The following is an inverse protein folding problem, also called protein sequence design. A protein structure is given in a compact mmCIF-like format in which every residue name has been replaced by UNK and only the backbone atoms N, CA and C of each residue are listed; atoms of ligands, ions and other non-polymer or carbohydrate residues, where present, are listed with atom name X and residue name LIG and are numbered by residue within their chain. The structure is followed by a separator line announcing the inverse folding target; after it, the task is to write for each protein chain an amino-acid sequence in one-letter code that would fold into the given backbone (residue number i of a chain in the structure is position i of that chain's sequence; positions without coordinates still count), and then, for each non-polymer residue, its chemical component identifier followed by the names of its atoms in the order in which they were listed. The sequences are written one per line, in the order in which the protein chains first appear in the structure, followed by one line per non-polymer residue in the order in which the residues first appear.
data_IF_591689401313
#
_entry.id   IF_591689401313
#
_cell.length_a   1.000
_cell.length_b   1.000
_cell.length_c   1.000
_cell.angle_alpha   90.00
_cell.angle_beta   90.00
_cell.angle_gamma   90.00
#
_symmetry.space_group_name_H-M   'P 1'
#
loop_
_entity.id
_entity.type
_entity.pdbx_description
1 polymer ?
#
# COMPACT_ATOMS: atom_id res chain seq x y z
N UNK A 1 12.32 23.10 -4.74
CA UNK A 1 12.73 23.46 -6.21
C UNK A 1 13.88 22.80 -6.58
N UNK A 2 14.91 23.23 -6.06
CA UNK A 2 16.30 23.12 -6.22
C UNK A 2 16.44 21.09 -5.59
N UNK A 3 16.33 20.81 -4.60
CA UNK A 3 16.00 19.03 -4.27
C UNK A 3 15.31 18.85 -5.42
N UNK A 4 14.31 18.83 -5.58
CA UNK A 4 13.51 18.14 -6.85
C UNK A 4 13.87 18.66 -8.03
N UNK A 5 14.56 19.70 -8.38
CA UNK A 5 15.48 19.47 -10.05
C UNK A 5 17.14 18.53 -9.59
N UNK A 6 17.49 18.40 -8.86
CA UNK A 6 18.57 17.62 -8.40
C UNK A 6 18.17 16.32 -9.08
N UNK A 7 17.00 15.68 -8.55
CA UNK A 7 16.74 14.43 -8.08
C UNK A 7 16.31 13.98 -10.03
N UNK A 8 15.52 14.89 -10.43
CA UNK A 8 15.29 14.84 -11.79
C UNK A 8 16.64 14.87 -12.94
N UNK A 9 18.05 15.55 -12.59
CA UNK A 9 19.20 15.30 -13.16
C UNK A 9 19.82 14.28 -13.00
N UNK A 10 19.44 13.63 -11.64
CA UNK A 10 20.09 12.36 -11.31
C UNK A 10 19.64 11.19 -12.23
N UNK A 11 17.94 11.11 -11.96
CA UNK A 11 16.94 10.35 -12.53
C UNK A 11 17.49 10.26 -14.17
N UNK A 12 17.27 11.40 -14.96
CA UNK A 12 18.45 11.40 -16.52
C UNK A 12 19.62 10.77 -16.63
N UNK A 13 20.57 11.31 -15.78
CA UNK A 13 21.59 10.78 -15.98
C UNK A 13 21.44 9.34 -15.66
N UNK A 14 20.71 8.52 -14.72
CA UNK A 14 20.58 7.37 -14.55
C UNK A 14 20.40 6.20 -15.90
N UNK A 15 19.10 7.23 -16.09
CA UNK A 15 18.61 6.91 -18.11
C UNK A 15 19.75 6.59 -18.94
N UNK A 16 20.27 7.38 -19.27
CA UNK A 16 21.14 7.55 -20.17
C UNK A 16 22.61 6.38 -19.45
N UNK A 17 23.04 5.92 -18.48
CA UNK A 17 23.68 5.32 -18.64
C UNK A 17 22.98 3.70 -18.49
N UNK A 18 22.27 3.44 -18.35
CA UNK A 18 21.42 2.37 -18.44
C UNK A 18 21.14 2.04 -20.00
N UNK A 19 20.86 3.20 -20.88
CA UNK A 19 20.27 3.27 -22.09
C UNK A 19 21.71 2.63 -23.21
N UNK A 20 23.06 3.48 -22.66
CA UNK A 20 24.29 3.54 -23.52
C UNK A 20 24.79 1.84 -23.06
N UNK A 21 24.73 1.35 -21.92
CA UNK A 21 25.23 0.07 -21.24
C UNK A 21 24.37 -1.09 -22.44
N UNK A 22 22.78 -0.59 -22.60
CA UNK A 22 22.40 -1.49 -23.03
C UNK A 22 22.33 -1.77 -24.91
N UNK A 23 23.29 -0.83 -25.24
CA UNK A 23 23.03 -0.59 -26.57
C UNK A 23 24.90 -1.62 -27.03
N UNK A 24 25.71 -0.93 -26.11
CA UNK A 24 27.18 -1.53 -26.27
C UNK A 24 27.20 -3.24 -26.23
N UNK A 25 25.78 -3.43 -25.26
CA UNK A 25 26.19 -5.00 -25.05
C UNK A 25 25.18 -5.78 -26.28
N UNK A 26 24.14 -5.29 -26.84
CA UNK A 26 23.39 -5.36 -27.91
C UNK A 26 24.11 -5.87 -29.50
N UNK A 27 24.88 -4.83 -29.65
CA UNK A 27 25.62 -4.62 -30.95
C UNK A 27 26.33 -5.73 -31.36
N UNK A 28 27.02 -6.79 -30.44
CA UNK A 28 27.99 -7.98 -30.65
C UNK A 28 27.17 -8.97 -30.67
N UNK A 29 26.01 -9.54 -30.07
CA UNK A 29 24.93 -10.40 -30.49
C UNK A 29 24.66 -11.20 -31.91
N UNK A 30 24.64 -12.28 -31.75
CA UNK A 30 24.19 -13.50 -32.95
C UNK A 30 22.06 -13.02 -32.77
N UNK A 31 21.21 -12.96 -33.81
CA UNK A 31 20.20 -13.06 -33.42
C UNK A 31 19.27 -13.81 -32.70
N UNK A 32 19.64 -14.94 -33.03
CA UNK A 32 19.78 -16.20 -32.30
C UNK A 32 19.82 -16.04 -30.19
N UNK A 33 20.84 -15.23 -29.79
CA UNK A 33 21.44 -14.73 -28.71
C UNK A 33 20.14 -13.76 -28.45
N UNK A 34 20.36 -12.68 -28.97
CA UNK A 34 19.35 -11.41 -29.11
C UNK A 34 17.80 -11.90 -28.47
N UNK A 35 17.14 -12.68 -29.40
CA UNK A 35 15.90 -13.44 -29.27
C UNK A 35 15.67 -14.01 -27.19
N UNK A 36 16.95 -14.95 -27.65
CA UNK A 36 16.87 -15.52 -25.87
C UNK A 36 17.44 -14.68 -24.77
N UNK A 37 18.03 -13.48 -24.74
CA UNK A 37 18.36 -12.74 -23.85
C UNK A 37 16.84 -11.75 -23.62
N UNK A 38 16.08 -11.29 -24.62
CA UNK A 38 14.46 -10.50 -24.67
C UNK A 38 13.88 -11.60 -23.79
N UNK A 39 13.24 -12.69 -24.05
CA UNK A 39 13.09 -13.96 -23.83
C UNK A 39 13.31 -13.96 -22.21
N UNK A 40 14.64 -13.84 -21.77
CA UNK A 40 15.07 -14.09 -20.11
C UNK A 40 14.76 -12.17 -19.70
N UNK A 41 15.14 -11.49 -20.23
CA UNK A 41 14.75 -10.48 -19.36
C UNK A 41 12.95 -10.58 -19.16
N UNK A 42 12.66 -10.51 -20.11
CA UNK A 42 10.78 -10.66 -20.10
C UNK A 42 10.21 -11.50 -19.19
N UNK A 43 10.90 -12.73 -18.83
CA UNK A 43 10.37 -13.91 -18.14
C UNK A 43 11.16 -13.24 -16.29
N UNK A 44 12.24 -12.26 -16.20
CA UNK A 44 12.22 -12.18 -14.94
C UNK A 44 11.71 -10.98 -14.39
N UNK A 45 11.18 -9.92 -15.60
CA UNK A 45 10.66 -8.57 -15.32
C UNK A 45 9.24 -8.91 -14.74
N UNK A 46 8.64 -9.97 -15.47
CA UNK A 46 7.62 -10.64 -14.43
C UNK A 46 7.82 -11.21 -13.56
N UNK A 47 8.15 -11.73 -13.43
CA UNK A 47 8.57 -12.60 -11.86
C UNK A 47 9.05 -11.42 -11.22
N UNK A 48 9.41 -10.27 -11.20
CA UNK A 48 10.22 -9.58 -10.49
C UNK A 48 8.64 -8.22 -10.32
N UNK A 49 7.91 -7.82 -11.30
CA UNK A 49 6.84 -7.13 -11.05
C UNK A 49 6.00 -7.92 -9.95
N UNK A 50 5.42 -9.57 -9.76
CA UNK A 50 4.70 -10.16 -9.39
C UNK A 50 5.16 -10.31 -7.66
N UNK A 51 6.32 -10.73 -8.09
CA UNK A 51 7.13 -10.50 -6.58
C UNK A 51 7.01 -9.00 -5.51
N UNK A 52 7.17 -8.18 -6.49
CA UNK A 52 7.16 -6.63 -5.54
C UNK A 52 5.42 -6.66 -5.13
N UNK A 53 4.40 -6.95 -6.08
CA UNK A 53 3.23 -7.22 -5.86
C UNK A 53 2.75 -7.56 -4.82
N UNK A 54 3.23 -8.88 -4.74
CA UNK A 54 3.17 -10.17 -3.48
C UNK A 54 3.95 -9.46 -1.94
N UNK A 55 4.97 -8.63 -2.14
CA UNK A 55 5.36 -8.15 -0.59
C UNK A 55 5.02 -7.07 0.17
N UNK A 56 4.12 -6.03 -1.62
CA UNK A 56 3.39 -4.84 -1.41
C UNK A 56 2.31 -5.40 -0.31
N UNK A 57 1.74 -6.38 -1.29
CA UNK A 57 0.43 -6.78 -0.21
C UNK A 57 0.58 -7.46 0.68
N UNK A 58 1.53 -8.04 1.02
CA UNK A 58 2.17 -8.79 2.27
C UNK A 58 2.61 -7.07 3.24
N UNK A 59 2.94 -6.50 3.03
CA UNK A 59 2.96 -5.07 4.01
C UNK A 59 1.64 -4.53 4.24
N UNK A 60 0.67 -4.39 3.68
CA UNK A 60 -0.58 -3.70 3.52
C UNK A 60 -1.49 -5.13 4.61
N UNK A 61 -1.43 -5.98 4.05
CA UNK A 61 -1.88 -7.10 4.98
C UNK A 61 -1.14 -6.77 6.50
N UNK A 62 -0.33 -6.43 7.12
CA UNK A 62 0.04 -7.13 8.54
C UNK A 62 0.15 -5.38 8.81
N UNK A 63 -0.25 -4.39 8.04
CA UNK A 63 -0.71 -2.28 8.55
C UNK A 63 -2.30 -2.77 8.66
N UNK A 64 -2.77 -3.34 7.68
CA UNK A 64 -4.58 -3.63 7.78
C UNK A 64 -4.80 -4.29 9.24
N UNK A 65 -4.07 -5.17 9.52
CA UNK A 65 -4.17 -6.18 11.01
C UNK A 65 -3.52 -5.59 12.47
N UNK A 66 -2.52 -4.83 12.35
CA UNK A 66 -2.35 -3.70 13.05
C UNK A 66 -3.01 -2.47 13.45
N UNK A 67 -3.64 -1.86 12.27
CA UNK A 67 -4.95 -1.37 12.68
C UNK A 67 -6.32 -1.74 13.32
N UNK A 68 -6.32 -3.32 12.96
CA UNK A 68 -7.41 -3.47 12.95
C UNK A 68 -7.20 -4.02 15.04
N UNK A 69 -6.01 -4.44 15.46
CA UNK A 69 -5.91 -4.71 16.78
C UNK A 69 -5.74 -3.38 17.68
N UNK A 70 -4.99 -2.64 16.77
CA UNK A 70 -4.74 -1.26 17.93
C UNK A 70 -5.27 0.01 16.78
N UNK A 71 -6.40 -0.03 16.64
CA UNK A 71 -7.20 1.25 16.19
C UNK A 71 -6.85 2.47 16.55
N UNK A 72 -6.49 3.46 15.22
CA UNK A 72 -6.07 4.99 15.79
C UNK A 72 -6.94 5.53 16.69
N UNK A 73 -6.21 5.89 18.53
CA UNK A 73 -6.94 6.49 19.40
C UNK A 73 -8.00 7.53 18.92
N UNK A 74 -9.30 7.71 19.05
CA UNK A 74 -10.34 8.96 19.11
C UNK A 74 -9.62 10.10 19.86
N UNK A 75 -9.02 11.40 19.07
CA UNK A 75 -8.53 12.44 19.79
C UNK A 75 -9.45 13.50 20.24
N UNK A 76 -10.92 13.56 20.17
CA UNK A 76 -11.37 14.50 20.67
C UNK A 76 -12.04 13.97 22.48
N UNK A 77 -11.86 14.93 22.95
CA UNK A 77 -11.80 14.60 24.79
C UNK A 77 -13.13 15.17 24.47
N UNK A 78 -14.22 14.73 25.78
CA UNK A 78 -15.48 14.71 26.05
C UNK A 78 -15.78 15.96 25.98
N UNK A 79 -14.62 17.27 26.62
CA UNK A 79 -14.83 18.22 26.90
C UNK A 79 -14.94 19.64 25.71
N UNK A 80 -14.40 18.63 24.65
CA UNK A 80 -13.91 19.46 23.05
C UNK A 80 -15.69 19.17 22.39
N UNK A 81 -16.07 17.95 22.70
CA UNK A 81 -17.27 17.50 21.90
C UNK A 81 -18.71 18.13 22.47
N UNK A 82 -18.30 18.31 24.23
CA UNK A 82 -19.62 19.01 24.89
C UNK A 82 -19.55 20.62 24.61
N UNK A 83 -18.73 21.60 24.23
CA UNK A 83 -18.25 22.41 23.72
C UNK A 83 -18.55 22.93 22.71
N UNK A 84 -18.14 21.91 21.66
CA UNK A 84 -18.50 22.18 20.49
C UNK A 84 -20.22 22.20 19.65
N UNK A 85 -20.91 21.61 21.03
CA UNK A 85 -22.20 21.14 21.01
C UNK A 85 -23.35 22.36 21.37
N UNK A 86 -22.51 22.80 22.55
CA UNK A 86 -22.94 23.84 23.25
C UNK A 86 -22.53 25.20 22.28
N UNK A 87 -21.97 25.27 21.47
CA UNK A 87 -21.52 26.45 20.73
C UNK A 87 -22.67 26.01 19.35
N UNK A 88 -22.99 25.14 18.72
CA UNK A 88 -24.34 24.81 18.28
C UNK A 88 -25.53 25.40 19.03
N UNK A 89 -25.90 25.30 19.80
CA UNK A 89 -27.18 25.30 20.68
C UNK A 89 -27.43 26.45 21.26
N UNK A 90 -26.57 27.70 21.05
CA UNK A 90 -27.07 28.90 21.52
C UNK A 90 -28.79 29.28 21.19
N UNK A 91 -29.74 28.60 20.44
CA UNK A 91 -31.07 28.90 20.31
C UNK A 91 -31.77 28.02 21.29
N UNK A 92 -31.83 27.33 22.41
CA UNK A 92 -32.41 26.41 23.37
C UNK A 92 -31.98 26.10 24.74
N UNK A 93 -31.79 27.19 25.67
CA UNK A 93 -31.20 27.01 26.71
C UNK A 93 -32.36 26.32 28.03
N UNK A 94 -32.81 25.64 28.33
CA UNK A 94 -33.00 24.84 29.58
C UNK A 94 -33.43 23.80 29.50
N UNK A 95 -32.23 23.10 29.99
CA UNK A 95 -32.41 21.53 30.76
C UNK A 95 -31.40 20.79 31.76
N UNK A 96 -30.64 21.39 32.39
CA UNK A 96 -29.36 21.64 33.30
C UNK A 96 -28.94 20.44 34.21
N UNK A 97 -29.22 19.41 33.11
CA UNK A 97 -28.78 18.15 34.29
C UNK A 97 -29.18 16.53 33.57
N UNK A 98 -30.58 16.86 33.18
CA UNK A 98 -30.03 15.02 31.88
C UNK A 98 -29.92 15.22 30.74
N UNK A 99 -29.16 16.99 30.36
CA UNK A 99 -28.50 17.00 29.14
C UNK A 99 -27.12 16.19 29.02
N UNK A 100 -26.67 16.07 30.54
CA UNK A 100 -24.90 16.08 30.55
C UNK A 100 -24.92 14.47 30.49
N UNK A 101 -25.46 13.18 31.15
CA UNK A 101 -25.91 12.13 31.00
C UNK A 101 -26.12 12.00 29.35
N UNK A 102 -27.15 12.42 28.84
CA UNK A 102 -27.09 12.18 27.52
C UNK A 102 -26.15 12.54 26.55
N UNK A 103 -25.60 13.53 26.81
CA UNK A 103 -24.10 13.89 26.21
C UNK A 103 -22.77 13.03 26.06
N UNK A 104 -22.63 12.58 27.45
CA UNK A 104 -21.93 11.45 27.40
C UNK A 104 -22.41 10.22 27.17
N UNK A 105 -23.34 9.70 26.84
CA UNK A 105 -23.88 8.67 26.12
C UNK A 105 -23.76 8.58 24.84
N UNK A 106 -24.15 9.92 24.18
CA UNK A 106 -23.93 10.48 22.94
C UNK A 106 -22.49 10.39 21.95
N UNK A 107 -21.46 10.49 23.46
CA UNK A 107 -20.15 11.01 23.17
C UNK A 107 -19.10 9.55 22.75
N UNK A 108 -20.00 8.68 24.11
CA UNK A 108 -19.34 7.07 24.46
C UNK A 108 -19.66 6.20 23.27
N UNK A 109 -21.02 6.28 22.61
CA UNK A 109 -21.90 5.26 21.29
C UNK A 109 -21.09 6.24 20.21
N UNK A 110 -20.80 7.38 19.90
CA UNK A 110 -19.46 8.18 18.72
C UNK A 110 -17.93 7.71 18.62
N UNK A 111 -17.82 7.40 19.73
CA UNK A 111 -16.50 6.74 20.17
C UNK A 111 -16.49 5.53 19.45
N UNK A 112 -17.20 4.31 20.49
CA UNK A 112 -17.52 3.22 20.07
C UNK A 112 -18.17 3.29 18.25
N UNK A 113 -18.41 4.15 17.80
CA UNK A 113 -19.16 3.41 16.49
C UNK A 113 -17.90 4.39 15.23
N UNK A 114 -16.92 4.83 15.78
CA UNK A 114 -15.66 5.24 15.56
C UNK A 114 -14.65 4.29 15.57
N UNK A 115 -14.55 3.50 16.77
CA UNK A 115 -13.77 2.25 16.67
C UNK A 115 -13.94 1.28 15.60
N UNK A 116 -15.38 1.08 15.92
CA UNK A 116 -16.02 -0.07 15.45
C UNK A 116 -16.04 -0.08 13.44
N UNK A 117 -16.34 1.32 13.34
CA UNK A 117 -16.04 1.81 12.12
C UNK A 117 -14.34 1.24 11.65
N UNK A 118 -13.45 1.79 12.02
CA UNK A 118 -12.23 1.67 12.26
C UNK A 118 -11.39 0.31 11.72
N UNK A 119 -12.33 -0.51 13.01
CA UNK A 119 -12.43 -2.26 12.40
C UNK A 119 -12.58 -2.73 11.63
N UNK A 120 -13.78 -2.16 11.35
CA UNK A 120 -14.46 -2.86 9.95
C UNK A 120 -13.58 -1.83 8.36
N UNK A 121 -12.78 -0.98 8.37
CA UNK A 121 -12.46 -0.99 7.69
C UNK A 121 -10.71 -1.77 7.53
N UNK A 122 -10.17 -1.62 8.65
CA UNK A 122 -8.83 -2.64 8.66
C UNK A 122 -9.44 -3.93 8.00
N UNK A 123 -10.33 -4.62 8.34
CA UNK A 123 -10.97 -5.81 8.03
C UNK A 123 -10.41 -6.08 6.37
N UNK A 124 -11.59 -4.83 5.78
CA UNK A 124 -11.57 -4.76 4.59
C UNK A 124 -10.35 -4.75 3.62
N UNK A 125 -9.59 -3.64 4.24
CA UNK A 125 -8.15 -3.65 3.83
C UNK A 125 -7.36 -4.59 3.68
N UNK A 126 -7.62 -5.49 5.03
CA UNK A 126 -7.02 -7.09 4.89
C UNK A 126 -7.32 -8.08 3.81
N UNK A 127 -8.76 -7.78 3.41
CA UNK A 127 -9.41 -8.96 2.37
C UNK A 127 -8.59 -8.77 1.32
N UNK A 128 -8.19 -6.72 0.80
CA UNK A 128 -8.10 -6.52 -0.61
C UNK A 128 -6.38 -6.96 -0.52
N UNK A 129 -5.49 -7.00 0.75
CA UNK A 129 -4.23 -6.62 0.43
C UNK A 129 -3.97 -8.48 0.12
N UNK A 130 -5.17 -9.46 1.01
CA UNK A 130 -5.20 -10.95 0.01
C UNK A 130 -5.18 -10.91 -1.45
N UNK A 131 -5.63 -10.24 -1.62
CA UNK A 131 -6.16 -10.27 -3.46
C UNK A 131 -4.72 -9.68 -4.28
N UNK A 132 -4.18 -8.85 -3.48
CA UNK A 132 -2.67 -8.27 -3.76
C UNK A 132 -1.42 -9.77 -3.90
N UNK A 133 -1.99 -11.02 -3.22
CA UNK A 133 -1.09 -11.63 -2.59
C UNK A 133 -1.44 -12.69 -3.74
N UNK A 134 -2.59 -12.84 -3.54
CA UNK A 134 -3.09 -14.53 -4.07
C UNK A 134 -3.05 -14.35 -5.91
N UNK A 135 -3.54 -13.45 -5.99
CA UNK A 135 -3.16 -13.15 -7.89
C UNK A 135 -1.79 -13.68 -8.38
N UNK A 136 -0.87 -12.55 -7.99
CA UNK A 136 0.16 -12.23 -8.57
C UNK A 136 1.13 -13.61 -8.17
N UNK A 137 0.94 -13.72 -7.07
CA UNK A 137 2.30 -15.69 -6.60
C UNK A 137 1.87 -16.36 -7.95
N UNK A 138 0.74 -17.09 -8.14
CA UNK A 138 0.83 -17.90 -9.16
C UNK A 138 1.48 -17.69 -10.19
N UNK A 139 1.30 -16.60 -10.75
CA UNK A 139 2.23 -16.06 -11.82
C UNK A 139 3.69 -16.26 -11.59
N UNK A 140 4.01 -15.51 -10.39
CA UNK A 140 5.37 -15.80 -9.67
C UNK A 140 6.12 -16.85 -10.27
N UNK A 141 5.03 -17.98 -9.21
CA UNK A 141 5.88 -19.42 -9.82
C UNK A 141 5.96 -20.08 -10.80
N UNK A 142 4.95 -19.95 -11.70
CA UNK A 142 5.11 -20.26 -13.28
C UNK A 142 6.44 -19.53 -13.32
N UNK A 143 6.31 -18.30 -13.62
CA UNK A 143 7.63 -17.45 -14.10
C UNK A 143 8.91 -17.80 -13.73
N UNK A 144 9.47 -18.14 -12.32
CA UNK A 144 10.27 -18.68 -11.39
C UNK A 144 10.65 -20.19 -11.44
N UNK A 145 9.40 -21.01 -11.61
CA UNK A 145 10.02 -22.42 -12.23
C UNK A 145 10.43 -22.48 -13.68
N UNK A 146 9.84 -21.52 -14.78
CA UNK A 146 10.32 -21.32 -16.00
C UNK A 146 11.32 -20.89 -16.42
N UNK A 147 11.72 -19.94 -15.41
CA UNK A 147 13.23 -19.44 -15.02
C UNK A 147 14.33 -20.63 -15.19
N UNK A 148 13.95 -21.83 -13.59
CA UNK A 148 14.37 -22.33 -13.36
C UNK A 148 14.90 -23.93 -13.89
N UNK A 149 14.26 -23.63 -14.75
CA UNK A 149 14.01 -24.61 -16.07
C UNK A 149 14.90 -24.95 -17.34
N UNK A 150 14.72 -23.12 -18.04
CA UNK A 150 15.64 -22.31 -19.16
C UNK A 150 17.17 -22.19 -18.40
N UNK A 151 16.86 -22.05 -16.85
CA UNK A 151 19.22 -21.80 -16.45
C UNK A 151 19.30 -23.70 -16.21
N UNK A 152 18.45 -24.28 -16.10
CA UNK A 152 19.10 -26.01 -15.92
C UNK A 152 19.26 -26.47 -17.64
N UNK A 153 18.40 -26.31 -18.77
CA UNK A 153 18.56 -26.48 -19.74
C UNK A 153 19.90 -26.32 -20.75
N UNK A 154 20.80 -25.21 -19.79
CA UNK A 154 21.80 -24.37 -20.26
C UNK A 154 23.28 -24.83 -19.33
N UNK A 155 23.24 -25.61 -18.48
CA UNK A 155 24.58 -26.07 -17.83
C UNK A 155 24.57 -27.46 -17.96
#
# INVERSE_FOLDING_TARGET
MIVTLLMLVIFIVFICFVTFGVKQSTIKLTEEEREDMVKQVYQYAVAFITLIMVIGGGVFAFMSLADYVSPSPYLETFEEFKSMREMKSEEQMNENQLDEERLQRQYDAMVEQQIAGSKQRALNSFIKSLGWILIPLPIFIFFQRKINRDRRDRI
#
